data_IF_656821700355
#
_entry.id   IF_656821700355
#
_cell.length_a   1.000
_cell.length_b   1.000
_cell.length_c   1.000
_cell.angle_alpha   90.00
_cell.angle_beta   90.00
_cell.angle_gamma   90.00
#
_symmetry.space_group_name_H-M   'P 1'
#
loop_
_entity.id
_entity.type
_entity.pdbx_description
1 polymer ?
#
# COMPACT_ATOMS: atom_id res chain seq x y z
N UNK A 1 11.85 -25.47 -6.28
CA UNK A 1 10.87 -24.17 -6.60
C UNK A 1 9.27 -24.17 -6.46
N UNK A 2 8.54 -25.25 -6.48
CA UNK A 2 7.42 -25.16 -6.42
C UNK A 2 6.64 -24.86 -4.99
N UNK A 3 7.93 -25.35 -3.69
CA UNK A 3 7.29 -25.48 -2.27
C UNK A 3 7.77 -23.40 -2.04
N UNK A 4 8.71 -23.17 -2.73
CA UNK A 4 9.07 -21.50 -2.46
C UNK A 4 7.75 -20.41 -3.39
N UNK A 5 7.20 -20.92 -4.15
CA UNK A 5 6.15 -20.51 -4.89
C UNK A 5 5.03 -20.55 -3.77
N UNK A 6 4.68 -21.47 -3.61
CA UNK A 6 3.72 -21.77 -2.49
C UNK A 6 3.81 -20.92 -0.88
N UNK A 7 5.08 -21.16 -0.51
CA UNK A 7 4.73 -20.37 0.78
C UNK A 7 4.96 -18.87 0.04
N UNK A 8 5.29 -18.21 -0.73
CA UNK A 8 5.54 -16.80 -1.58
C UNK A 8 3.69 -16.21 -1.30
N UNK A 9 3.26 -17.42 -1.87
CA UNK A 9 1.76 -17.34 -2.17
C UNK A 9 0.31 -17.34 -0.88
N UNK A 10 0.99 -18.10 0.29
CA UNK A 10 1.07 -17.78 1.80
C UNK A 10 0.83 -17.00 2.56
N UNK A 11 2.06 -16.24 1.98
CA UNK A 11 2.47 -14.97 2.91
C UNK A 11 1.81 -13.50 1.81
N UNK A 12 1.66 -13.53 0.63
CA UNK A 12 0.97 -12.54 0.03
C UNK A 12 -0.33 -12.80 0.78
N UNK A 13 -1.24 -14.08 0.37
CA UNK A 13 -2.72 -14.16 0.82
C UNK A 13 -2.90 -13.57 2.64
N UNK A 14 -1.92 -14.25 3.44
CA UNK A 14 -1.63 -13.59 5.04
C UNK A 14 -1.67 -11.98 4.59
N UNK A 15 -1.03 -11.52 4.17
CA UNK A 15 -0.69 -9.94 3.86
C UNK A 15 -2.14 -9.25 3.92
N UNK A 16 -2.51 -9.51 2.93
CA UNK A 16 -3.46 -8.80 2.00
C UNK A 16 -5.04 -9.03 3.04
N UNK A 17 -5.02 -10.49 3.88
CA UNK A 17 -5.86 -10.23 4.68
C UNK A 17 -6.03 -9.94 5.86
N UNK A 18 -5.12 -9.22 6.26
CA UNK A 18 -4.88 -8.85 7.63
C UNK A 18 -4.77 -7.11 7.25
N UNK A 19 -4.33 -6.72 5.60
CA UNK A 19 -4.63 -5.69 5.54
C UNK A 19 -6.00 -5.08 5.14
N UNK A 20 -6.62 -5.83 4.84
CA UNK A 20 -8.27 -5.59 4.73
C UNK A 20 -9.06 -5.41 5.78
N UNK A 21 -8.49 -6.48 6.82
CA UNK A 21 -9.15 -6.28 8.29
C UNK A 21 -8.84 -4.86 9.26
N UNK A 22 -7.69 -4.32 8.73
CA UNK A 22 -6.93 -2.98 9.18
C UNK A 22 -7.29 -2.35 9.61
N UNK A 23 -8.29 -1.70 8.56
CA UNK A 23 -9.28 -0.69 8.62
C UNK A 23 -10.44 -0.55 9.70
N UNK A 24 -10.73 -1.95 10.08
CA UNK A 24 -11.64 -2.16 10.95
C UNK A 24 -11.09 -2.33 12.07
N UNK A 25 -9.86 -2.46 12.49
CA UNK A 25 -9.19 -2.60 14.10
C UNK A 25 -8.59 -1.15 13.91
N UNK A 26 -8.92 -0.35 12.77
CA UNK A 26 -8.13 1.02 12.65
C UNK A 26 -9.59 2.50 13.65
N UNK A 27 -10.76 1.34 12.98
CA UNK A 27 -11.89 2.13 13.70
C UNK A 27 -12.09 1.98 14.69
N UNK A 28 -11.86 0.22 15.79
CA UNK A 28 -11.85 0.29 16.62
C UNK A 28 -11.20 1.10 17.59
N UNK A 29 -9.75 1.04 16.97
CA UNK A 29 -9.02 1.64 17.66
C UNK A 29 -9.66 3.37 17.81
N UNK A 30 -9.60 4.00 17.07
CA UNK A 30 -10.11 5.49 17.10
C UNK A 30 -11.04 6.16 17.67
N UNK A 31 -11.91 4.80 18.47
CA UNK A 31 -12.77 4.79 19.36
C UNK A 31 -12.44 5.29 20.81
N UNK A 32 -10.86 5.03 21.17
CA UNK A 32 -10.13 5.34 22.57
C UNK A 32 -9.19 5.80 22.06
N UNK A 33 -8.37 6.53 20.91
CA UNK A 33 -7.05 6.96 20.59
C UNK A 33 -7.30 7.94 18.94
N UNK A 34 -6.46 9.27 19.44
CA UNK A 34 -6.28 10.01 18.59
C UNK A 34 -5.53 9.30 17.19
N UNK A 35 -6.29 9.49 15.84
CA UNK A 35 -5.44 8.64 14.71
C UNK A 35 -3.95 8.73 14.35
N UNK A 36 -3.13 9.94 15.10
CA UNK A 36 -1.41 9.97 15.15
C UNK A 36 -1.43 8.93 16.26
N UNK A 37 -2.11 8.80 17.43
CA UNK A 37 -1.60 8.14 18.41
C UNK A 37 -1.56 6.63 18.32
N UNK A 38 -2.81 6.33 17.19
CA UNK A 38 -2.53 4.83 16.05
C UNK A 38 -1.71 4.64 15.36
N UNK A 39 -1.30 5.65 14.42
CA UNK A 39 -0.34 5.83 14.22
C UNK A 39 1.05 5.47 14.23
N UNK A 40 1.43 6.33 15.48
CA UNK A 40 2.74 6.12 15.84
C UNK A 40 2.47 4.69 16.85
N UNK A 41 1.58 4.59 17.21
CA UNK A 41 2.09 3.01 18.26
C UNK A 41 2.17 2.10 17.30
N UNK A 42 1.61 1.95 16.07
CA UNK A 42 1.25 1.02 15.19
C UNK A 42 2.72 0.97 14.52
N UNK A 43 2.98 1.72 14.18
CA UNK A 43 4.37 1.96 13.41
C UNK A 43 5.78 1.95 14.25
N UNK A 44 5.59 2.25 15.03
CA UNK A 44 6.33 1.79 17.04
C UNK A 44 6.75 0.23 17.14
N UNK A 45 5.42 -0.81 17.30
CA UNK A 45 5.86 -1.90 17.05
C UNK A 45 6.11 -2.22 15.18
N UNK A 46 5.63 -1.82 14.55
CA UNK A 46 6.38 -2.51 13.03
C UNK A 46 7.84 -2.19 13.16
N UNK A 47 8.14 -1.35 13.36
CA UNK A 47 9.56 -0.89 13.60
C UNK A 47 10.60 -1.51 14.40
N UNK A 48 10.44 -2.16 15.68
CA UNK A 48 11.03 -3.81 16.40
C UNK A 48 10.90 -4.54 15.41
N UNK A 49 9.70 -4.98 14.96
CA UNK A 49 9.59 -6.44 14.47
C UNK A 49 9.94 -6.29 12.93
N UNK A 50 10.19 -5.05 12.28
CA UNK A 50 11.15 -5.27 11.08
C UNK A 50 12.29 -5.23 11.14
N UNK A 51 12.77 -4.50 12.30
CA UNK A 51 14.46 -4.11 12.86
C UNK A 51 14.55 -5.60 13.62
N UNK A 52 13.76 -6.30 14.18
CA UNK A 52 14.47 -7.54 14.66
C UNK A 52 14.55 -8.52 13.30
N UNK A 53 13.74 -8.27 12.16
CA UNK A 53 13.67 -9.09 10.77
C UNK A 53 15.27 -8.98 10.20
N UNK A 54 15.21 -7.86 9.92
CA UNK A 54 16.67 -7.46 9.47
C UNK A 54 17.87 -7.98 10.30
N UNK A 55 17.78 -7.84 11.40
CA UNK A 55 19.17 -8.58 12.52
C UNK A 55 19.23 -10.11 11.83
N UNK A 56 17.67 -10.65 12.20
CA UNK A 56 17.91 -12.00 12.05
C UNK A 56 18.31 -12.31 10.53
N UNK A 57 18.07 -11.86 9.71
CA UNK A 57 18.10 -12.47 8.48
C UNK A 57 19.84 -11.83 7.70
N UNK A 58 20.57 -10.97 8.78
CA UNK A 58 21.81 -10.55 8.46
C UNK A 58 21.78 -9.23 7.64
N UNK A 59 20.96 -8.56 7.76
CA UNK A 59 20.30 -7.61 6.44
C UNK A 59 20.67 -6.15 6.97
N UNK A 60 21.38 -5.96 8.41
CA UNK A 60 21.34 -4.94 8.53
C UNK A 60 22.60 -4.27 8.36
N UNK A 61 22.93 -3.07 7.77
CA UNK A 61 23.89 -2.19 6.72
C UNK A 61 22.93 -0.65 6.98
N UNK A 62 23.80 0.26 7.25
CA UNK A 62 23.28 1.27 6.73
C UNK A 62 23.35 2.16 5.16
N UNK A 63 22.42 3.00 5.38
CA UNK A 63 22.17 3.79 3.83
C UNK A 63 23.40 4.36 3.65
N UNK A 64 23.32 4.42 2.28
CA UNK A 64 25.09 5.50 1.50
C UNK A 64 24.33 6.78 0.84
N UNK A 65 25.10 7.61 1.30
CA UNK A 65 24.58 8.84 0.64
C UNK A 65 23.35 9.43 0.34
N UNK A 66 22.88 9.35 -0.65
CA UNK A 66 21.75 9.80 -1.02
C UNK A 66 20.25 8.96 -0.72
N UNK A 67 20.92 7.38 -0.54
CA UNK A 67 19.52 6.74 0.11
C UNK A 67 18.96 7.27 1.25
N UNK A 68 19.66 7.89 2.43
CA UNK A 68 19.05 8.31 3.59
C UNK A 68 17.81 9.22 3.35
N UNK A 69 17.64 10.26 2.20
CA UNK A 69 16.76 11.44 1.65
C UNK A 69 15.88 10.41 0.79
N UNK A 70 16.39 9.36 0.19
CA UNK A 70 15.56 8.54 -0.35
C UNK A 70 14.16 7.66 0.50
N UNK A 71 14.81 7.32 1.17
CA UNK A 71 13.77 6.78 2.46
C UNK A 71 13.71 7.48 3.42
N UNK A 72 13.67 8.50 3.86
CA UNK A 72 12.94 9.58 4.37
C UNK A 72 11.59 10.37 3.69
N UNK A 73 12.00 10.56 2.30
CA UNK A 73 10.52 10.70 1.39
C UNK A 73 9.67 9.72 1.11
N UNK A 74 10.52 8.47 1.03
CA UNK A 74 9.12 7.05 1.45
C UNK A 74 8.72 7.08 2.49
N UNK A 75 9.78 7.14 3.39
CA UNK A 75 8.79 6.87 4.55
C UNK A 75 7.72 7.94 5.25
N UNK A 76 8.55 9.37 4.85
CA UNK A 76 7.05 10.46 4.55
C UNK A 76 5.27 10.22 4.18
N UNK A 77 5.76 9.58 2.90
CA UNK A 77 4.76 9.70 1.99
C UNK A 77 4.21 8.15 2.24
N UNK A 78 4.48 7.45 2.44
CA UNK A 78 4.41 6.03 2.40
C UNK A 78 4.21 5.80 4.12
N UNK A 79 4.20 5.96 4.90
CA UNK A 79 3.99 5.79 6.48
C UNK A 79 3.05 6.74 6.89
N UNK A 80 4.28 8.72 7.38
CA UNK A 80 3.24 9.16 7.94
C UNK A 80 1.95 9.76 7.19
N UNK A 81 2.69 10.46 6.01
CA UNK A 81 1.23 10.97 5.50
C UNK A 81 -0.05 9.98 5.14
N UNK A 82 0.26 9.11 4.33
CA UNK A 82 -0.58 7.69 4.07
C UNK A 82 -1.27 7.60 4.61
N UNK A 83 -0.92 7.03 6.59
CA UNK A 83 -1.43 6.42 7.23
C UNK A 83 -2.24 7.63 8.53
N UNK A 84 -1.92 9.05 8.61
CA UNK A 84 -2.44 9.88 9.08
C UNK A 84 -3.36 9.66 7.90
N UNK A 85 -3.33 10.62 6.89
CA UNK A 85 -4.68 10.20 5.98
C UNK A 85 -5.88 9.18 6.41
N UNK A 86 -5.09 8.18 5.93
CA UNK A 86 -6.14 7.03 6.63
C UNK A 86 -6.87 6.58 7.49
N UNK A 87 -5.97 7.00 8.77
CA UNK A 87 -6.62 6.70 10.19
C UNK A 87 -7.83 8.11 10.20
N UNK A 88 -7.20 9.36 9.98
CA UNK A 88 -8.29 10.60 10.19
C UNK A 88 -9.18 10.30 8.99
N UNK A 89 -9.37 9.88 7.89
CA UNK A 89 -10.42 9.14 7.22
C UNK A 89 -11.44 8.41 7.95
N UNK A 90 -10.73 7.79 8.48
CA UNK A 90 -11.87 6.30 9.18
C UNK A 90 -12.46 7.07 10.26
N UNK A 91 -11.94 8.23 10.67
CA UNK A 91 -12.84 9.00 11.63
C UNK A 91 -14.29 9.10 11.19
N UNK A 92 -14.65 9.37 10.31
CA UNK A 92 -15.98 9.93 9.54
C UNK A 92 -16.22 8.34 8.24
N UNK A 93 -15.32 8.01 7.81
CA UNK A 93 -15.36 7.28 6.20
C UNK A 93 -16.22 5.81 7.58
N UNK A 94 -16.41 5.28 6.39
CA UNK A 94 -17.06 3.68 6.50
C UNK A 94 -15.70 2.88 6.42
N UNK A 95 -15.33 1.50 7.46
CA UNK A 95 -14.32 0.96 6.71
C UNK A 95 -14.50 0.28 5.37
N UNK A 96 -15.49 -0.28 5.40
CA UNK A 96 -16.35 -1.22 3.62
C UNK A 96 -15.74 0.44 2.27
N UNK A 97 -16.38 1.57 2.57
CA UNK A 97 -15.82 2.73 1.43
C UNK A 97 -14.88 2.61 1.57
N UNK A 98 -13.78 2.67 2.42
CA UNK A 98 -12.02 2.86 2.66
C UNK A 98 -11.90 1.98 1.75
N UNK A 99 -11.78 0.78 2.19
CA UNK A 99 -11.71 -0.24 1.26
C UNK A 99 -11.66 -0.55 0.25
N UNK A 100 -12.80 0.16 -0.37
CA UNK A 100 -13.35 0.12 -1.87
C UNK A 100 -12.62 1.43 -2.44
N UNK A 101 -12.22 2.45 -2.25
CA UNK A 101 -11.21 3.68 -2.28
C UNK A 101 -10.21 2.79 -2.50
N UNK A 102 -9.44 2.39 -1.51
CA UNK A 102 -7.87 1.77 -1.53
C UNK A 102 -7.87 0.82 -2.57
N UNK A 103 -8.84 -0.10 -3.10
CA UNK A 103 -8.59 -0.84 -4.52
C UNK A 103 -9.09 -0.57 -5.84
N UNK A 104 -8.99 1.01 -5.83
CA UNK A 104 -8.96 1.99 -6.79
C UNK A 104 -7.43 2.96 -7.24
N UNK A 105 -6.70 2.20 -5.94
CA UNK A 105 -5.08 2.92 -6.43
C UNK A 105 -4.44 2.74 -7.69
N UNK A 106 -4.73 1.17 -8.36
CA UNK A 106 -4.10 1.32 -9.72
C UNK A 106 -4.52 2.40 -11.03
N UNK A 107 -5.59 3.00 -10.78
CA UNK A 107 -6.18 4.25 -11.19
C UNK A 107 -5.19 5.04 -11.85
N UNK A 108 -5.05 5.55 -10.25
CA UNK A 108 -3.75 7.01 -9.79
C UNK A 108 -2.48 6.63 -10.81
N UNK A 109 -2.22 5.40 -9.79
CA UNK A 109 -1.02 4.93 -11.14
C UNK A 109 -0.94 5.13 -12.76
N UNK A 110 -2.13 4.87 -12.73
CA UNK A 110 -2.37 4.47 -14.95
C UNK A 110 -2.16 6.44 -15.19
N UNK A 111 -3.22 6.97 -14.50
CA UNK A 111 -2.90 8.62 -13.93
C UNK A 111 -1.84 9.17 -14.06
N UNK A 112 -0.93 8.54 -13.25
CA UNK A 112 0.44 9.24 -12.87
C UNK A 112 1.38 8.88 -13.98
N UNK A 113 1.32 7.68 -14.43
CA UNK A 113 1.80 7.32 -16.04
C UNK A 113 1.82 8.22 -16.85
N UNK A 114 0.42 8.67 -16.88
CA UNK A 114 0.30 9.07 -18.45
C UNK A 114 0.72 10.83 -18.20
N UNK A 115 0.52 11.35 -17.21
CA UNK A 115 1.46 12.66 -17.07
C UNK A 115 2.65 12.82 -16.24
N UNK A 116 3.30 11.63 -15.57
CA UNK A 116 4.97 12.37 -15.23
C UNK A 116 5.58 10.98 -16.61
N UNK A 117 5.00 10.02 -16.56
CA UNK A 117 6.15 9.44 -17.52
C UNK A 117 5.75 9.46 -19.16
N UNK A 118 4.29 10.19 -19.70
CA UNK A 118 3.47 10.63 -20.78
C UNK A 118 3.48 9.19 -22.05
N UNK A 119 3.07 8.10 -20.90
CA UNK A 119 3.03 7.00 -21.33
C UNK A 119 1.15 7.34 -21.88
N UNK A 120 0.98 6.55 -23.24
CA UNK A 120 0.25 6.91 -23.95
C UNK A 120 -1.12 5.53 -22.93
N UNK A 121 -2.17 6.06 -22.67
CA UNK A 121 -3.47 5.07 -22.57
C UNK A 121 -3.42 4.48 -23.73
N UNK A 122 -4.25 3.23 -23.93
CA UNK A 122 -5.15 2.30 -24.64
C UNK A 122 -6.73 2.48 -24.28
N UNK A 123 -7.51 2.91 -24.94
CA UNK A 123 -8.71 2.90 -24.98
C UNK A 123 -9.79 2.21 -23.72
N UNK A 124 -8.99 1.23 -23.63
CA UNK A 124 -9.14 0.21 -23.09
C UNK A 124 -9.12 0.12 -21.34
N UNK A 125 -7.96 1.23 -21.36
CA UNK A 125 -7.68 2.03 -19.73
C UNK A 125 -8.23 2.86 -19.66
N UNK A 126 -8.51 3.97 -20.85
CA UNK A 126 -10.07 5.13 -20.57
C UNK A 126 -11.15 4.60 -20.25
N UNK A 127 -11.30 3.31 -20.49
CA UNK A 127 -12.86 2.58 -20.11
C UNK A 127 -12.68 1.95 -18.89
N UNK A 128 -11.38 1.80 -18.25
CA UNK A 128 -11.38 1.15 -17.21
C UNK A 128 -11.05 2.06 -16.04
N UNK A 129 -10.37 3.40 -16.20
CA UNK A 129 -10.45 4.45 -15.56
C UNK A 129 -11.37 4.85 -15.49
N UNK A 130 -12.69 4.95 -16.68
CA UNK A 130 -13.79 5.94 -16.28
C UNK A 130 -14.92 4.66 -14.91
N UNK A 131 -14.76 3.66 -15.86
CA UNK A 131 -15.56 2.88 -15.21
C UNK A 131 -15.41 2.87 -13.07
N UNK A 132 -13.93 2.39 -13.24
CA UNK A 132 -13.92 2.12 -11.95
C UNK A 132 -13.88 3.60 -11.30
N UNK A 133 -13.91 4.98 -12.10
CA UNK A 133 -14.28 6.41 -11.22
C UNK A 133 -15.98 6.26 -10.99
N UNK A 134 -16.43 6.01 -11.53
CA UNK A 134 -17.93 5.39 -11.44
C UNK A 134 -18.24 4.79 -10.35
N UNK A 135 -17.43 3.62 -10.22
CA UNK A 135 -17.35 2.88 -9.19
C UNK A 135 -17.40 3.61 -7.79
N UNK A 136 -16.35 4.17 -7.91
CA UNK A 136 -15.92 4.81 -6.67
C UNK A 136 -16.94 6.18 -6.36
N UNK A 137 -17.31 6.77 -7.42
CA UNK A 137 -18.27 7.70 -7.06
C UNK A 137 -19.84 7.19 -6.41
N UNK A 138 -20.10 6.13 -7.10
CA UNK A 138 -21.30 5.29 -6.38
C UNK A 138 -21.50 4.93 -5.21
N UNK A 139 -19.85 4.25 -4.57
CA UNK A 139 -20.11 4.11 -3.58
C UNK A 139 -19.57 5.17 -2.42
N UNK A 140 -18.67 6.19 -2.61
CA UNK A 140 -18.70 7.11 -1.73
C UNK A 140 -20.16 8.11 -1.65
N UNK A 141 -20.95 8.24 -2.89
CA UNK A 141 -22.41 8.84 -2.33
C UNK A 141 -23.36 7.64 -2.50
N UNK A 142 -22.94 7.01 -1.10
CA UNK A 142 -24.27 5.37 -0.75
C UNK A 142 -25.15 5.41 -2.16
N UNK A 143 -24.90 5.45 -3.65
CA UNK A 143 -25.60 5.59 -4.18
C UNK A 143 -27.02 6.81 -4.87
N UNK A 144 -26.79 7.53 -4.13
CA UNK A 144 -27.43 8.72 -4.45
C UNK A 144 -26.27 9.54 -5.04
N UNK A 145 -26.54 9.83 -6.62
CA UNK A 145 -25.64 10.47 -7.18
C UNK A 145 -25.88 11.65 -7.18
N UNK A 146 -27.35 12.21 -6.61
CA UNK A 146 -27.74 13.83 -6.65
C UNK A 146 -27.30 14.42 -5.59
N UNK A 147 -26.25 13.59 -4.66
CA UNK A 147 -25.58 14.66 -3.82
C UNK A 147 -24.07 15.36 -4.71
N UNK A 148 -24.31 14.83 -5.47
CA UNK A 148 -22.63 15.48 -6.31
C UNK A 148 -23.31 16.85 -7.06
N UNK A 149 -24.50 17.09 -7.48
CA UNK A 149 -25.08 18.04 -7.78
C UNK A 149 -25.21 18.95 -6.41
N UNK A 150 -24.92 19.12 -5.27
CA UNK A 150 -24.88 19.76 -4.17
C UNK A 150 -23.57 20.16 -3.68
N UNK A 151 -22.55 19.38 -4.38
CA UNK A 151 -21.25 19.49 -4.02
C UNK A 151 -20.65 18.55 -3.02
N UNK A 152 -21.41 18.12 -2.76
CA UNK A 152 -21.22 16.68 -1.38
C UNK A 152 -20.44 15.39 -2.07
N UNK A 153 -19.42 15.26 -1.81
CA UNK A 153 -18.67 14.38 -2.51
C UNK A 153 -18.22 12.85 -1.33
N UNK A 154 -19.42 12.89 -0.87
CA UNK A 154 -19.20 12.05 0.73
C UNK A 154 -18.72 12.35 1.98
N UNK A 155 -18.65 11.89 2.91
CA UNK A 155 -17.96 11.98 4.16
C UNK A 155 -16.36 12.87 4.20
N UNK A 156 -15.88 13.94 4.16
CA UNK A 156 -14.84 14.14 4.59
C UNK A 156 -13.68 13.12 4.55
N UNK A 157 -13.84 12.15 5.30
CA UNK A 157 -12.95 11.05 5.36
C UNK A 157 -12.67 10.43 4.16
N UNK A 158 -14.19 10.18 3.74
CA UNK A 158 -14.11 9.55 2.09
C UNK A 158 -13.17 10.63 1.48
N UNK A 159 -13.17 11.80 1.20
CA UNK A 159 -12.00 12.73 0.27
C UNK A 159 -10.84 12.60 1.00
N UNK A 160 -10.27 12.62 2.41
CA UNK A 160 -8.85 11.86 2.98
C UNK A 160 -8.26 10.65 2.65
N UNK A 161 -9.42 10.10 1.93
CA UNK A 161 -8.83 8.46 2.25
C UNK A 161 -8.28 8.07 -0.06
N UNK A 162 -9.39 8.98 -0.20
CA UNK A 162 -8.91 9.23 -1.78
C UNK A 162 -7.73 10.02 -2.17
N UNK A 163 -7.51 10.88 -1.29
CA UNK A 163 -6.17 11.48 -1.53
C UNK A 163 -4.97 10.64 -1.15
N UNK A 164 -5.51 9.51 0.10
CA UNK A 164 -4.68 8.56 0.14
C UNK A 164 -4.03 7.95 -0.66
N UNK A 165 -5.45 7.34 -1.44
CA UNK A 165 -4.85 6.12 -2.43
C UNK A 165 -4.45 6.80 -4.03
N UNK A 166 -4.36 8.14 -3.75
CA UNK A 166 -3.51 8.88 -4.58
C UNK A 166 -2.10 8.84 -4.06
N UNK A 167 -1.80 9.21 -3.00
CA UNK A 167 -0.79 9.34 -2.29
C UNK A 167 0.55 7.63 -2.33
N UNK A 168 -0.48 6.84 -2.35
CA UNK A 168 -0.07 5.60 -2.10
C UNK A 168 0.35 4.82 -3.58
N UNK A 169 -0.29 5.43 -4.52
CA UNK A 169 0.40 5.55 -5.98
C UNK A 169 1.55 6.00 -6.08
N UNK A 170 1.64 7.51 -5.84
CA UNK A 170 3.17 7.89 -6.13
C UNK A 170 4.07 7.59 -4.82
N UNK A 171 3.44 6.82 -3.85
CA UNK A 171 5.08 6.20 -3.12
C UNK A 171 5.36 5.10 -3.83
N UNK A 172 4.42 4.00 -4.58
CA UNK A 172 4.55 2.99 -4.92
C UNK A 172 5.09 3.46 -6.01
N UNK A 173 5.02 4.30 -7.12
CA UNK A 173 5.78 4.79 -8.39
C UNK A 173 7.06 5.09 -8.02
N UNK A 174 7.14 5.32 -6.83
CA UNK A 174 8.60 6.30 -6.23
C UNK A 174 9.42 5.32 -5.34
N UNK A 175 9.21 4.12 -4.94
CA UNK A 175 9.54 3.28 -4.67
C UNK A 175 10.54 2.08 -4.96
N UNK A 176 9.69 1.67 -6.40
CA UNK A 176 9.87 0.89 -7.88
C UNK A 176 11.40 0.92 -7.89
N UNK A 177 12.33 2.13 -8.38
CA UNK A 177 13.77 1.55 -8.34
C UNK A 177 14.27 1.16 -7.20
N UNK A 178 13.83 1.51 -5.65
CA UNK A 178 14.90 1.02 -4.63
C UNK A 178 14.47 0.14 -4.46
N UNK A 179 13.32 -0.90 -5.30
CA UNK A 179 13.30 -2.06 -4.61
C UNK A 179 14.51 -2.94 -5.76
N UNK A 180 14.76 -2.38 -6.66
CA UNK A 180 16.05 -2.99 -7.65
C UNK A 180 17.29 -3.02 -7.30
N UNK A 181 17.17 -2.12 -6.04
CA UNK A 181 18.56 -1.76 -5.98
C UNK A 181 19.22 -1.82 -3.80
N UNK A 182 18.53 -2.62 -3.26
CA UNK A 182 18.06 -3.30 -1.84
C UNK A 182 17.15 -4.20 -1.66
N UNK A 183 17.99 -4.67 -0.89
CA UNK A 183 16.94 -6.35 -0.05
C UNK A 183 15.40 -5.61 0.29
N UNK A 184 13.99 -5.72 0.04
CA UNK A 184 12.81 -5.10 0.67
C UNK A 184 12.83 -5.14 1.80
N UNK A 185 12.77 -5.76 2.35
CA UNK A 185 13.10 -5.78 4.06
C UNK A 185 13.44 -4.86 4.58
N UNK A 186 14.88 -4.85 3.82
CA UNK A 186 15.98 -3.53 4.76
C UNK A 186 15.66 -2.18 3.92
N UNK A 187 15.42 -2.34 2.85
CA UNK A 187 14.31 -0.95 2.63
C UNK A 187 13.53 -0.48 3.28
N UNK A 188 12.77 -1.56 3.31
CA UNK A 188 10.76 -1.07 4.36
C UNK A 188 11.38 -0.80 5.66
N UNK A 189 12.54 -1.79 6.52
CA UNK A 189 12.64 -1.33 7.52
C UNK A 189 13.01 0.59 8.00
N UNK A 190 13.87 1.12 6.84
CA UNK A 190 14.08 1.95 6.97
C UNK A 190 13.53 3.43 6.90
N UNK A 191 12.30 3.15 5.67
CA UNK A 191 11.16 3.80 5.41
C UNK A 191 10.26 4.05 6.75
N UNK A 192 10.00 2.58 7.16
CA UNK A 192 9.20 2.60 8.23
C UNK A 192 9.55 3.28 9.98
N UNK A 193 11.21 3.22 9.86
CA UNK A 193 11.83 4.22 11.07
C UNK A 193 11.90 5.48 11.00
N UNK A 194 11.68 6.08 9.26
CA UNK A 194 11.56 7.76 8.86
C UNK A 194 10.60 7.85 8.72
N UNK A 195 9.81 7.23 8.87
CA UNK A 195 8.27 7.75 8.40
C UNK A 195 7.61 7.63 10.39
N UNK A 196 7.86 6.89 11.40
CA UNK A 196 8.07 6.74 12.53
C UNK A 196 8.65 8.03 13.27
N UNK A 197 9.49 8.30 12.90
CA UNK A 197 9.99 9.52 13.26
C UNK A 197 9.01 10.67 13.15
N UNK A 198 8.72 10.88 11.67
CA UNK A 198 8.05 11.98 10.93
C UNK A 198 6.48 11.92 11.90
N UNK A 199 6.03 10.64 12.11
CA UNK A 199 4.86 10.71 12.79
C UNK A 199 5.12 10.88 14.27
N UNK A 200 6.55 10.43 15.24
CA UNK A 200 6.62 11.15 16.23
C UNK A 200 6.84 12.61 16.34
N UNK A 201 6.80 13.63 15.41
CA UNK A 201 6.91 14.99 15.43
C UNK A 201 5.64 15.50 15.44
N UNK A 202 4.48 14.90 14.62
CA UNK A 202 3.03 15.06 14.79
C UNK A 202 2.97 14.86 16.11
N UNK A 203 2.85 13.78 16.76
CA UNK A 203 2.38 12.64 18.25
C UNK A 203 2.63 14.27 19.30
N UNK A 204 4.01 14.67 19.32
CA UNK A 204 4.95 14.78 20.22
C UNK A 204 3.83 16.50 20.20
N UNK A 205 3.84 17.35 18.92
CA UNK A 205 3.11 18.75 18.62
C UNK A 205 1.79 18.47 19.19
N UNK A 206 0.73 17.62 18.99
CA UNK A 206 -0.68 17.36 19.79
C UNK A 206 -0.76 17.74 20.88
N UNK A 207 -1.57 19.02 21.40
CA UNK A 207 -1.61 19.10 22.80
C UNK A 207 -3.08 17.93 23.01
N UNK A 208 -3.18 17.58 24.11
CA UNK A 208 -4.16 16.44 24.58
C UNK A 208 -3.99 15.03 23.64
N UNK A 209 -2.81 14.21 24.01
CA UNK A 209 -2.84 13.11 24.13
C UNK A 209 -3.76 12.09 24.58
N UNK A 210 -4.19 11.56 24.26
CA UNK A 210 -5.56 11.27 24.95
C UNK A 210 -4.44 10.08 25.68
N UNK A 211 -4.71 10.06 27.23
CA UNK A 211 -4.14 9.03 28.31
C UNK A 211 -4.11 8.06 27.50
N UNK A 212 -2.75 7.68 27.00
CA UNK A 212 -2.27 6.16 26.77
C UNK A 212 -3.07 4.93 27.53
N UNK A 213 -2.79 5.35 29.01
CA UNK A 213 -3.25 4.69 29.85
C UNK A 213 -4.11 4.18 30.29
N UNK A 214 -5.39 5.17 29.47
CA UNK A 214 -6.89 5.01 29.78
C UNK A 214 -7.44 4.03 28.60
N UNK A 215 -7.00 3.99 27.66
CA UNK A 215 -6.78 3.04 26.33
C UNK A 215 -7.09 1.75 26.95
N UNK A 216 -8.29 1.27 26.75
CA UNK A 216 -9.27 0.13 27.51
C UNK A 216 -8.64 -1.42 26.54
N UNK A 217 -8.33 -2.42 26.78
CA UNK A 217 -8.29 -3.73 26.45
C UNK A 217 -8.32 -3.34 25.02
N UNK A 218 -9.64 -3.89 24.50
CA UNK A 218 -10.03 -3.97 22.98
C UNK A 218 -9.45 -2.94 22.73
N UNK A 219 -9.26 -1.78 22.73
CA UNK A 219 -8.26 -0.64 21.83
C UNK A 219 -6.37 -1.23 21.84
N UNK A 220 -6.26 -1.33 23.07
CA UNK A 220 -4.85 -1.99 23.14
C UNK A 220 -4.67 -3.14 21.90
N UNK A 221 -5.72 -4.50 21.97
CA UNK A 221 -5.47 -5.53 21.06
C UNK A 221 -5.82 -5.23 19.86
N UNK A 222 -6.71 -3.89 19.31
CA UNK A 222 -6.90 -3.56 18.27
C UNK A 222 -5.72 -2.81 17.56
N UNK A 223 -5.22 -1.70 18.86
CA UNK A 223 -3.39 -1.70 18.47
C UNK A 223 -2.48 -2.20 17.88
N UNK A 224 -2.46 -3.28 18.98
CA UNK A 224 -1.69 -4.53 18.66
C UNK A 224 -1.66 -5.17 17.86
N UNK A 225 -2.75 -5.56 17.00
CA UNK A 225 -3.40 -6.35 15.72
C UNK A 225 -2.60 -5.11 14.13
N UNK A 226 -2.75 -4.41 14.44
CA UNK A 226 -2.32 -3.15 14.09
C UNK A 226 -0.80 -2.58 13.82
N UNK A 227 -0.44 -2.77 15.10
CA UNK A 227 1.22 -3.12 14.78
C UNK A 227 2.14 -4.24 14.59
N UNK A 228 1.54 -5.53 15.10
CA UNK A 228 2.09 -6.94 14.70
C UNK A 228 1.97 -7.36 13.59
N UNK A 229 0.77 -7.46 13.36
CA UNK A 229 0.24 -8.14 12.41
C UNK A 229 0.22 -7.24 10.99
N UNK A 230 -0.57 -5.92 10.87
CA UNK A 230 -0.21 -5.37 9.52
C UNK A 230 0.66 -4.38 9.17
N UNK A 231 1.68 -3.65 10.29
CA UNK A 231 2.75 -3.18 10.57
C UNK A 231 4.01 -3.98 10.41
N UNK A 232 4.01 -5.38 11.20
CA UNK A 232 5.27 -5.67 11.42
C UNK A 232 5.21 -7.00 10.31
N UNK A 233 4.33 -7.99 10.51
CA UNK A 233 4.50 -9.35 9.55
C UNK A 233 3.99 -9.47 8.48
N UNK A 234 2.91 -8.66 7.96
CA UNK A 234 2.47 -8.30 6.62
C UNK A 234 3.26 -7.78 6.17
N UNK A 235 4.04 -6.67 6.33
CA UNK A 235 4.96 -5.99 5.34
C UNK A 235 6.26 -6.92 5.05
N UNK A 236 6.59 -7.70 6.07
CA UNK A 236 7.64 -8.77 5.95
C UNK A 236 7.78 -9.74 4.72
N UNK A 237 6.06 -10.55 4.72
CA UNK A 237 5.49 -11.43 4.00
C UNK A 237 5.34 -10.93 2.45
N UNK A 238 4.32 -9.80 2.61
CA UNK A 238 4.07 -9.29 1.09
C UNK A 238 5.61 -9.18 0.33
N UNK A 239 7.11 -7.94 1.12
CA UNK A 239 7.82 -7.97 0.48
C UNK A 239 8.80 -9.24 0.14
N UNK A 240 8.33 -10.02 1.05
CA UNK A 240 8.95 -11.52 0.77
C UNK A 240 8.01 -12.21 -0.41
N UNK A 241 6.59 -11.85 -0.65
CA UNK A 241 6.23 -12.49 -1.90
C UNK A 241 6.42 -11.92 -3.33
N UNK A 242 6.77 -10.58 -3.17
CA UNK A 242 6.95 -9.59 -4.13
C UNK A 242 8.47 -9.45 -4.47
N UNK A 243 9.77 -10.41 -4.19
CA UNK A 243 10.87 -11.10 -4.33
C UNK A 243 10.80 -12.51 -5.22
N UNK A 244 9.72 -13.53 -4.70
CA UNK A 244 9.59 -15.20 -5.21
C UNK A 244 8.36 -14.97 -6.25
N UNK A 245 7.82 -13.66 -6.49
CA UNK A 245 6.63 -13.90 -7.55
C UNK A 245 6.52 -12.81 -8.62
N UNK A 246 5.96 -12.61 -9.61
CA UNK A 246 5.83 -11.90 -10.62
C UNK A 246 4.58 -10.54 -10.04
N UNK A 247 5.52 -9.21 -10.38
CA UNK A 247 4.61 -8.03 -9.89
C UNK A 247 3.22 -8.41 -10.24
N UNK A 248 3.03 -8.53 -11.22
CA UNK A 248 1.44 -8.48 -11.86
C UNK A 248 0.47 -9.53 -10.96
N UNK A 249 1.20 -10.72 -10.71
CA UNK A 249 0.86 -11.50 -9.58
C UNK A 249 0.54 -11.17 -8.49
N UNK A 250 1.63 -10.65 -7.88
CA UNK A 250 1.53 -9.92 -6.17
C UNK A 250 0.45 -9.04 -6.52
N UNK A 251 0.60 -8.38 -7.09
CA UNK A 251 -0.59 -7.11 -7.12
C UNK A 251 -1.95 -7.45 -6.94
N UNK A 252 -2.27 -8.53 -7.79
CA UNK A 252 -3.62 -9.25 -8.14
C UNK A 252 -4.24 -9.59 -6.77
N UNK A 253 -3.33 -9.95 -5.87
CA UNK A 253 -3.81 -10.23 -4.63
C UNK A 253 -4.16 -8.94 -3.74
N UNK A 254 -3.70 -8.02 -4.22
CA UNK A 254 -4.62 -6.67 -3.00
C UNK A 254 -6.02 -6.64 -3.23
N UNK A 255 -6.74 -7.13 -4.35
CA UNK A 255 -7.62 -7.15 -4.62
C UNK A 255 -9.29 -8.02 -3.69
N UNK A 256 -8.42 -9.07 -2.93
CA UNK A 256 -8.96 -9.63 -1.63
C UNK A 256 -9.09 -8.92 -0.50
N UNK A 257 -8.71 -7.50 -0.17
CA UNK A 257 -8.18 -6.97 0.95
C UNK A 257 -9.74 -6.06 0.83
N UNK A 258 -10.17 -5.19 -0.13
CA UNK A 258 -11.96 -5.17 0.42
C UNK A 258 -12.72 -5.75 0.62
N UNK A 259 -12.46 -7.12 -0.04
CA UNK A 259 -13.52 -8.36 0.02
C UNK A 259 -13.54 -8.75 1.60
N UNK A 260 -12.43 -8.77 2.16
CA UNK A 260 -11.91 -8.91 3.47
C UNK A 260 -12.53 -7.81 4.51
N UNK A 261 -12.46 -6.86 4.21
CA UNK A 261 -12.79 -5.15 4.80
C UNK A 261 -14.62 -5.47 4.44
N UNK A 262 -15.13 -5.87 3.36
CA UNK A 262 -16.51 -6.10 4.18
C UNK A 262 -17.06 -7.05 4.78
N UNK A 263 -16.47 -8.57 4.78
CA UNK A 263 -16.63 -9.02 5.59
C UNK A 263 -16.44 -8.73 7.56
N UNK A 264 -15.18 -8.45 7.44
CA UNK A 264 -14.81 -7.90 8.87
C UNK A 264 -15.43 -6.48 9.26
N UNK A 265 -15.96 -5.41 8.54
CA UNK A 265 -16.67 -4.79 8.68
C UNK A 265 -18.01 -4.88 9.14
N UNK A 266 -18.69 -5.66 8.58
CA UNK A 266 -20.19 -6.51 8.43
C UNK A 266 -20.02 -7.53 9.67
N UNK A 267 -19.03 -8.17 10.56
CA UNK A 267 -19.29 -8.70 11.70
C UNK A 267 -18.91 -8.01 13.24
N UNK A 268 -17.54 -7.55 12.82
CA UNK A 268 -17.19 -6.38 13.97
C UNK A 268 -17.44 -5.01 14.15
N UNK A 269 -18.23 -4.13 13.31
CA UNK A 269 -18.28 -3.17 13.28
C UNK A 269 -20.40 -3.04 13.06
N UNK A 270 -21.09 -3.84 12.73
CA UNK A 270 -22.28 -3.65 12.13
C UNK A 270 -22.28 -3.32 11.13
N UNK A 271 -21.19 -2.69 10.37
CA UNK A 271 -21.80 -1.89 8.90
C UNK A 271 -22.52 -2.92 8.18
N UNK A 272 -23.75 -1.59 7.91
CA UNK A 272 -24.64 -2.19 7.01
C UNK A 272 -24.53 -2.01 5.49
N UNK A 273 -24.00 -3.19 4.59
CA UNK A 273 -23.58 -3.34 3.66
C UNK A 273 -25.15 -2.87 2.41
N UNK A 274 -24.91 -1.65 1.67
CA UNK A 274 -25.79 -1.22 0.59
C UNK A 274 -25.63 -1.99 -0.13
N UNK A 275 -26.94 -2.08 -1.40
CA UNK A 275 -26.42 -2.43 -2.70
C UNK A 275 -25.40 -1.73 -3.53
N UNK A 276 -25.35 -0.43 -3.00
CA UNK A 276 -24.93 0.40 -4.07
C UNK A 276 -23.45 0.22 -3.84
N UNK A 277 -22.72 0.28 -2.48
CA UNK A 277 -20.91 -0.25 -2.03
C UNK A 277 -20.71 -1.39 -2.79
N UNK A 278 -21.74 -2.60 -2.95
CA UNK A 278 -21.49 -4.13 -3.28
C UNK A 278 -21.42 -3.89 -4.88
N UNK A 279 -22.16 -2.90 -5.58
CA UNK A 279 -22.41 -2.67 -6.74
C UNK A 279 -20.92 -1.75 -7.53
N UNK A 280 -20.71 -0.77 -6.90
CA UNK A 280 -19.76 0.06 -7.16
C UNK A 280 -18.26 -0.63 -6.91
N UNK A 281 -18.41 -1.46 -5.87
CA UNK A 281 -17.27 -2.63 -5.46
C UNK A 281 -16.95 -3.51 -6.66
N UNK A 282 -17.79 -3.97 -7.19
CA UNK A 282 -17.74 -4.62 -8.52
C UNK A 282 -17.35 -3.92 -9.59
N UNK A 283 -17.83 -2.80 -9.71
CA UNK A 283 -17.34 -1.54 -10.54
C UNK A 283 -16.12 -1.52 -10.71
N UNK A 284 -15.40 -0.95 -9.62
CA UNK A 284 -14.26 -0.73 -9.12
C UNK A 284 -13.37 -1.53 -9.55
N UNK A 285 -13.43 -2.75 -9.28
CA UNK A 285 -12.37 -4.33 -9.59
C UNK A 285 -12.77 -4.29 -11.07
N UNK A 286 -14.05 -4.39 -11.68
CA UNK A 286 -13.55 -4.78 -13.31
C UNK A 286 -12.98 -3.56 -13.83
N UNK A 287 -13.18 -2.19 -13.54
CA UNK A 287 -12.64 -1.18 -14.12
C UNK A 287 -11.06 -1.27 -13.97
N UNK A 288 -10.60 -1.49 -12.52
CA UNK A 288 -9.00 -1.71 -12.28
C UNK A 288 -8.85 -3.25 -12.88
N UNK A 289 -9.71 -4.16 -13.50
CA UNK A 289 -9.13 -5.20 -13.86
C UNK A 289 -8.77 -5.06 -15.47
N UNK A 290 -9.70 -4.14 -16.10
CA UNK A 290 -9.46 -3.66 -17.36
C UNK A 290 -8.36 -2.52 -17.34
N UNK A 291 -7.45 -2.15 -16.79
CA UNK A 291 -6.66 -0.87 -16.78
C UNK A 291 -5.09 -1.74 -16.56
N UNK A 292 -5.25 -2.93 -15.55
CA UNK A 292 -4.51 -3.77 -15.80
C UNK A 292 -4.11 -4.76 -16.36
N UNK A 293 -4.51 -5.22 -17.26
CA UNK A 293 -4.73 -6.20 -18.55
C UNK A 293 -4.43 -5.74 -19.76
N UNK A 294 -4.14 -4.26 -19.95
CA UNK A 294 -3.90 -3.79 -20.65
C UNK A 294 -2.51 -3.14 -20.78
N UNK A 295 -1.50 -3.45 -21.65
CA UNK A 295 0.03 -2.96 -22.08
C UNK A 295 -0.18 -1.66 -22.53
N UNK A 296 0.22 -0.75 -21.61
CA UNK A 296 0.21 0.78 -22.17
C UNK A 296 0.98 0.74 -23.75
N UNK A 297 0.46 1.71 -24.82
CA UNK A 297 0.60 2.24 -25.75
C UNK A 297 2.17 2.41 -26.11
N UNK A 298 2.89 2.83 -25.44
CA UNK A 298 4.06 3.70 -25.48
C UNK A 298 4.87 2.94 -23.66
N UNK A 299 5.22 2.14 -23.77
CA UNK A 299 5.91 1.33 -22.63
C UNK A 299 7.73 2.38 -22.54
N UNK A 300 7.67 2.34 -21.74
CA UNK A 300 9.34 3.23 -21.88
C UNK A 300 9.80 1.69 -22.24
N UNK A 301 10.58 1.82 -23.41
CA UNK A 301 11.76 1.12 -23.79
C UNK A 301 12.86 1.56 -22.56
N UNK A 302 12.94 0.63 -21.47
CA UNK A 302 14.04 0.40 -20.50
C UNK A 302 14.83 -0.55 -21.53
N UNK A 303 15.66 -0.11 -22.36
CA UNK A 303 16.51 -0.50 -23.42
C UNK A 303 16.94 -2.04 -22.23
N UNK A 304 15.74 -2.77 -22.45
CA UNK A 304 16.58 -4.37 -22.33
C UNK A 304 17.90 -4.36 -22.87
N UNK A 305 19.20 -5.18 -21.91
CA UNK A 305 20.38 -5.71 -21.99
C UNK A 305 20.46 -5.94 -23.75
N UNK A 306 21.33 -5.17 -23.92
CA UNK A 306 21.90 -5.89 -26.00
C UNK A 306 21.69 -7.13 -25.77
N UNK A 307 21.37 -8.14 -26.51
CA UNK A 307 21.54 -9.69 -26.31
C UNK A 307 22.65 -9.94 -26.90
N UNK A 308 22.91 -10.69 -25.95
CA UNK A 308 24.01 -11.43 -25.64
C UNK A 308 24.34 -12.01 -26.91
N UNK A 309 25.45 -11.19 -27.28
CA UNK A 309 26.44 -12.03 -28.52
C UNK A 309 27.78 -11.60 -28.20
N UNK A 310 28.25 -12.70 -27.94
CA UNK A 310 29.41 -13.82 -28.66
C UNK A 310 30.73 -12.19 -27.90
N UNK A 311 31.35 -13.22 -26.88
CA UNK A 311 32.38 -12.38 -26.57
C UNK A 311 33.14 -13.78 -25.73
N UNK A 312 33.25 -15.05 -26.23
CA UNK A 312 34.64 -15.93 -26.00
C UNK A 312 35.09 -16.58 -27.06
N UNK A 313 35.37 -16.12 -27.77
CA UNK A 313 36.47 -16.63 -28.44
C UNK A 313 37.70 -16.04 -28.28
N UNK A 314 38.43 -16.02 -27.30
CA UNK A 314 39.99 -15.56 -27.70
C UNK A 314 40.62 -16.71 -26.69
N UNK A 315 41.42 -17.41 -27.62
CA UNK A 315 42.64 -18.15 -27.09
C UNK A 315 44.03 -17.09 -27.29
N UNK A 316 44.96 -17.20 -26.25
CA UNK A 316 46.02 -17.35 -27.12
C UNK A 316 47.11 -18.58 -26.64
N UNK A 317 47.29 -19.47 -27.73
CA UNK A 317 48.38 -20.04 -27.56
C UNK A 317 49.42 -19.13 -27.50
N UNK A 318 50.86 -19.58 -26.28
CA UNK A 318 51.76 -19.97 -26.57
C UNK A 318 52.77 -19.13 -27.73
N UNK A 319 53.95 -18.46 -27.52
CA UNK A 319 55.51 -18.71 -26.93
C UNK A 319 55.89 -17.52 -26.46
N UNK A 320 56.98 -17.70 -26.11
CA UNK A 320 58.56 -18.09 -26.01
C UNK A 320 59.33 -17.07 -26.16
N UNK A 321 60.93 -16.87 -25.59
CA UNK A 321 61.75 -16.68 -25.33
C UNK A 321 62.38 -15.43 -24.91
N UNK A 322 63.02 -15.60 -23.82
CA UNK A 322 63.61 -15.30 -23.45
C UNK A 322 63.96 -15.23 -21.39
#
# INVERSE_FOLDING_TARGET
>A
MQNTQRSAILKALFSVTVWGASFVATKVALQFAAPITVVWLRFAMGVVILGLAVKLRGQFSFPQGKDWGYFALLGFLGITFHQWLQSTGLVTAQATTTGWIVASSPIFMALLGLVVLKEGLRWEQVLGIALATFGVLLVVTKGNLSTLANGQLGTTGDVLVLISALNWAVFSALSRPGLKRHRATHMMFYIMTFGWLFSSILFFATPNLDPIREIPLNGWLAIAFLGIFCSGIAYIFWYDALQALPVAQTGAFLYIEPIITVIVAAVILDERLLPATILGGITILVGVWMVNRTKSLRPIIVQNQPPAESAAGFHPKNRRDG
#
